data_IF_869693216479
#
_entry.id   IF_869693216479
#
_cell.length_a   1.000
_cell.length_b   1.000
_cell.length_c   1.000
_cell.angle_alpha   90.00
_cell.angle_beta   90.00
_cell.angle_gamma   90.00
#
_symmetry.space_group_name_H-M   'P 1'
#
loop_
_entity.id
_entity.type
_entity.pdbx_description
1 polymer ?
#
# COMPACT_ATOMS: atom_id res chain seq x y z
N UNK A 1 -18.88 29.00 11.72
CA UNK A 1 -19.20 27.68 10.96
C UNK A 1 -18.03 26.59 10.42
N UNK A 2 -18.21 25.27 10.66
CA UNK A 2 -17.01 24.38 10.94
C UNK A 2 -17.30 23.84 9.02
N UNK A 3 -16.09 23.26 9.04
CA UNK A 3 -16.02 23.19 7.37
C UNK A 3 -17.01 21.45 7.32
N UNK A 4 -17.70 21.56 6.54
CA UNK A 4 -18.62 20.51 6.33
C UNK A 4 -18.07 19.56 5.56
N UNK A 5 -17.46 19.51 4.70
CA UNK A 5 -16.36 18.35 4.03
C UNK A 5 -16.29 17.55 5.45
N UNK A 6 -15.57 18.05 6.06
CA UNK A 6 -14.59 17.26 7.06
C UNK A 6 -15.57 16.62 7.90
N UNK A 7 -16.60 17.32 8.19
CA UNK A 7 -17.59 16.76 9.28
C UNK A 7 -18.27 15.68 8.76
N UNK A 8 -18.29 15.65 7.67
CA UNK A 8 -19.51 14.36 6.71
C UNK A 8 -18.31 13.33 6.81
N UNK A 9 -17.21 13.42 6.90
CA UNK A 9 -16.28 12.23 6.48
C UNK A 9 -16.02 11.71 7.80
N UNK A 10 -15.78 12.32 9.01
CA UNK A 10 -16.51 11.61 10.61
C UNK A 10 -17.24 10.51 10.37
N UNK A 11 -18.43 10.47 9.54
CA UNK A 11 -19.56 9.43 9.62
C UNK A 11 -19.20 8.54 8.86
N UNK A 12 -18.33 8.52 7.96
CA UNK A 12 -18.20 7.56 6.96
C UNK A 12 -16.91 7.13 7.44
N UNK A 13 -16.72 6.69 8.41
CA UNK A 13 -15.49 5.65 9.42
C UNK A 13 -15.01 4.96 8.55
N UNK A 14 -13.91 4.61 8.46
CA UNK A 14 -13.01 3.09 7.63
C UNK A 14 -13.59 2.05 8.88
N UNK A 15 -14.34 1.07 7.54
CA UNK A 15 -14.31 -0.07 8.26
C UNK A 15 -13.37 -0.94 8.78
N UNK A 16 -11.84 -0.63 8.19
CA UNK A 16 -10.71 -1.36 8.93
C UNK A 16 -10.79 -0.63 10.11
N UNK A 17 -10.71 0.77 10.42
CA UNK A 17 -10.81 0.83 11.47
C UNK A 17 -11.63 0.61 12.68
N UNK A 18 -13.03 0.34 12.41
CA UNK A 18 -14.03 0.33 13.35
C UNK A 18 -13.57 -1.62 13.28
N UNK A 19 -13.15 -2.01 12.78
CA UNK A 19 -13.04 -3.50 13.14
C UNK A 19 -11.87 -3.80 14.34
N UNK A 20 -11.10 -2.91 13.75
CA UNK A 20 -9.82 -2.92 14.96
C UNK A 20 -10.36 -2.18 16.02
N UNK A 21 -11.09 -1.61 16.16
CA UNK A 21 -11.30 -0.60 17.24
C UNK A 21 -12.31 -1.59 18.57
N UNK A 22 -13.77 -2.56 17.64
CA UNK A 22 -14.20 -3.79 17.77
C UNK A 22 -12.94 -4.53 18.58
N UNK A 23 -12.47 -5.27 18.19
CA UNK A 23 -10.46 -5.98 18.34
C UNK A 23 -10.86 -5.74 19.72
N UNK A 24 -9.96 -4.29 19.75
CA UNK A 24 -9.35 -3.56 20.70
C UNK A 24 -10.28 -3.89 22.30
N UNK A 25 -11.58 -3.42 22.01
CA UNK A 25 -12.82 -3.49 23.15
C UNK A 25 -12.80 -4.84 23.72
N UNK A 26 -13.04 -6.02 22.49
CA UNK A 26 -12.96 -7.07 22.54
C UNK A 26 -12.14 -8.37 23.70
N UNK A 27 -10.90 -7.79 23.30
CA UNK A 27 -10.04 -8.10 23.86
C UNK A 27 -9.44 -7.60 25.55
N UNK A 28 -10.29 -6.85 26.02
CA UNK A 28 -10.33 -6.43 26.89
C UNK A 28 -11.66 -7.02 27.70
N UNK A 29 -12.38 -7.31 27.04
CA UNK A 29 -13.58 -7.83 27.85
C UNK A 29 -13.56 -9.54 27.80
N UNK A 30 -12.59 -10.36 27.31
CA UNK A 30 -12.21 -11.85 27.17
C UNK A 30 -10.74 -12.24 26.93
N UNK A 31 -10.09 -11.26 26.85
CA UNK A 31 -8.30 -11.54 26.89
C UNK A 31 -7.89 -11.67 25.59
N UNK A 32 -6.66 -11.22 25.53
CA UNK A 32 -6.06 -10.92 23.70
C UNK A 32 -5.86 -12.42 23.04
N UNK A 33 -5.93 -13.70 23.65
CA UNK A 33 -5.46 -14.65 23.67
C UNK A 33 -6.89 -15.45 23.05
N UNK A 34 -7.81 -14.58 23.05
CA UNK A 34 -9.28 -15.37 22.80
C UNK A 34 -9.53 -14.43 21.47
N UNK A 35 -9.28 -13.39 21.17
CA UNK A 35 -9.44 -12.52 19.87
C UNK A 35 -8.63 -12.68 18.48
N UNK A 36 -9.48 -13.13 17.51
CA UNK A 36 -8.51 -13.52 16.57
C UNK A 36 -8.68 -12.34 15.88
N UNK A 37 -7.52 -11.41 15.70
CA UNK A 37 -7.59 -9.89 15.08
C UNK A 37 -6.59 -9.94 13.80
N UNK A 38 -7.37 -10.31 12.30
CA UNK A 38 -7.11 -10.33 11.21
C UNK A 38 -7.43 -8.37 10.44
N UNK A 39 -7.86 -7.81 11.38
CA UNK A 39 -8.04 -6.47 10.45
C UNK A 39 -7.04 -5.36 10.21
N UNK A 40 -5.81 -5.52 10.95
CA UNK A 40 -5.20 -4.13 11.02
C UNK A 40 -3.80 -4.79 10.55
N UNK A 41 -3.25 -4.35 9.51
CA UNK A 41 -2.64 -4.29 8.98
C UNK A 41 -0.90 -3.68 9.48
N UNK A 42 -0.78 -4.24 10.57
CA UNK A 42 0.27 -3.44 11.61
C UNK A 42 1.32 -4.95 11.30
N UNK A 43 3.16 -4.84 11.28
CA UNK A 43 3.65 -6.14 11.05
C UNK A 43 4.34 -6.58 12.58
N UNK A 44 4.05 -7.85 12.29
CA UNK A 44 4.37 -8.60 13.31
C UNK A 44 5.93 -8.99 13.36
N UNK A 45 6.77 -8.60 12.91
CA UNK A 45 8.32 -9.05 12.90
C UNK A 45 8.84 -7.79 13.33
N UNK A 46 10.19 -7.99 14.29
CA UNK A 46 11.01 -6.22 14.50
C UNK A 46 11.68 -6.36 13.56
N UNK A 47 11.73 -5.08 13.73
CA UNK A 47 12.92 -4.49 12.71
C UNK A 47 13.95 -4.69 12.33
N UNK A 48 14.85 -5.22 11.66
CA UNK A 48 16.33 -5.27 11.61
C UNK A 48 17.07 -4.12 12.73
N UNK A 49 18.05 -5.45 13.15
CA UNK A 49 18.58 -4.97 14.11
C UNK A 49 19.58 -3.80 13.73
N UNK A 50 20.31 -4.22 13.02
CA UNK A 50 21.12 -2.65 12.54
C UNK A 50 20.78 -1.27 12.40
N UNK A 51 19.17 -1.66 12.57
CA UNK A 51 18.71 -0.10 12.31
C UNK A 51 18.81 0.31 13.73
N UNK A 52 18.07 -0.39 14.45
CA UNK A 52 18.31 0.14 16.26
C UNK A 52 19.92 0.39 16.30
N UNK A 53 20.28 -0.62 15.79
CA UNK A 53 22.49 -0.04 16.13
C UNK A 53 22.39 1.10 15.07
N UNK A 54 22.59 1.27 14.13
CA UNK A 54 22.41 2.57 13.34
C UNK A 54 21.89 3.47 13.78
N UNK A 55 20.81 3.87 14.39
CA UNK A 55 20.38 4.56 14.93
C UNK A 55 20.54 5.28 15.97
N UNK A 56 21.36 4.17 16.84
CA UNK A 56 22.16 4.67 18.29
C UNK A 56 23.42 5.37 17.62
N UNK A 57 24.11 4.77 16.84
CA UNK A 57 25.33 5.24 16.55
C UNK A 57 25.26 7.01 15.89
N UNK A 58 23.92 7.17 15.13
CA UNK A 58 23.85 8.22 15.02
C UNK A 58 23.64 9.46 15.98
N UNK A 59 22.89 8.78 17.22
CA UNK A 59 22.58 9.69 18.66
C UNK A 59 24.05 10.06 18.96
N UNK A 60 24.57 9.34 18.52
CA UNK A 60 26.17 9.45 19.82
C UNK A 60 27.18 10.02 18.86
N UNK A 61 26.92 9.91 17.80
CA UNK A 61 28.61 10.29 17.15
C UNK A 61 28.22 11.67 16.31
N UNK A 62 26.55 11.95 15.65
CA UNK A 62 26.21 13.13 14.80
C UNK A 62 26.44 14.38 15.63
N UNK A 63 26.85 15.21 14.88
CA UNK A 63 26.80 16.83 15.61
C UNK A 63 25.45 17.01 15.92
N UNK A 64 24.82 17.40 17.25
CA UNK A 64 23.41 17.36 17.15
C UNK A 64 22.43 18.50 16.47
N UNK A 65 23.50 19.60 15.85
CA UNK A 65 22.75 20.53 15.25
C UNK A 65 22.76 20.16 13.91
N UNK A 66 23.50 19.26 13.13
CA UNK A 66 23.26 18.76 12.33
C UNK A 66 22.01 17.35 12.24
N UNK A 67 21.94 17.06 13.00
CA UNK A 67 21.18 15.63 13.20
C UNK A 67 19.39 16.32 13.91
N UNK A 68 19.78 17.34 14.65
CA UNK A 68 18.34 17.59 14.82
C UNK A 68 17.72 18.73 14.80
N UNK A 69 18.79 19.73 13.53
CA UNK A 69 18.05 20.92 12.52
C UNK A 69 17.24 20.84 11.88
N UNK A 70 16.38 21.92 10.95
CA UNK A 70 15.87 21.78 9.78
C UNK A 70 16.63 21.13 9.00
N UNK A 71 15.88 20.04 8.40
CA UNK A 71 16.13 19.39 7.29
C UNK A 71 16.19 20.56 5.83
N UNK A 72 16.86 20.23 4.62
CA UNK A 72 16.48 21.09 3.49
C UNK A 72 15.11 20.60 3.09
N UNK A 73 14.31 21.97 2.43
CA UNK A 73 12.82 21.76 1.97
C UNK A 73 12.69 20.61 1.01
N UNK A 74 13.45 20.26 -0.11
CA UNK A 74 13.87 19.02 -0.60
C UNK A 74 14.25 17.64 0.03
N UNK A 75 13.88 17.96 1.64
CA UNK A 75 14.94 16.23 2.79
C UNK A 75 16.37 16.75 2.37
N UNK A 76 16.75 15.81 2.82
CA UNK A 76 18.51 15.60 3.10
C UNK A 76 18.90 14.97 1.87
N UNK A 77 19.94 15.61 1.18
CA UNK A 77 20.17 14.71 -0.17
C UNK A 77 20.96 13.67 -0.41
N UNK A 78 22.26 13.18 0.91
CA UNK A 78 22.37 12.23 0.99
C UNK A 78 21.44 10.62 0.92
N UNK A 79 20.80 11.44 1.71
CA UNK A 79 19.55 9.83 1.94
C UNK A 79 18.88 10.05 0.70
N UNK A 80 18.53 10.87 0.02
CA UNK A 80 18.38 11.28 -1.24
C UNK A 80 18.89 10.07 -2.35
N UNK A 81 20.56 10.56 -2.64
CA UNK A 81 21.76 9.86 -3.14
C UNK A 81 21.71 8.54 -2.74
N UNK A 82 21.65 7.77 -1.33
CA UNK A 82 21.02 6.60 -1.37
C UNK A 82 20.40 5.95 -1.81
N UNK A 83 19.01 6.40 -1.45
CA UNK A 83 17.83 5.60 -2.08
C UNK A 83 18.15 6.02 -3.29
N UNK A 84 18.63 6.59 -4.77
CA UNK A 84 18.61 6.46 -5.60
C UNK A 84 19.71 5.54 -6.13
N UNK A 85 21.05 5.34 -5.84
CA UNK A 85 21.52 4.37 -5.63
C UNK A 85 21.18 3.44 -5.51
N UNK A 86 20.52 2.81 -4.28
CA UNK A 86 19.77 1.57 -4.18
C UNK A 86 19.10 0.88 -5.55
N UNK A 87 17.84 1.75 -6.26
CA UNK A 87 17.30 1.83 -6.91
C UNK A 87 17.69 1.32 -8.35
N UNK A 88 18.79 2.26 -8.19
CA UNK A 88 19.77 1.93 -9.94
C UNK A 88 20.54 0.51 -9.46
N UNK A 89 20.99 0.16 -8.42
CA UNK A 89 21.87 -1.28 -8.00
C UNK A 89 20.75 -2.04 -8.37
N UNK A 90 19.41 -2.32 -7.99
CA UNK A 90 18.92 -3.23 -7.88
C UNK A 90 17.66 -3.64 -9.18
N UNK A 91 17.19 -2.37 -9.76
CA UNK A 91 16.04 -2.35 -10.72
C UNK A 91 17.22 -1.81 -12.44
N UNK A 92 18.20 -1.65 -12.45
CA UNK A 92 19.07 -0.78 -13.56
C UNK A 92 18.35 0.26 -13.72
N UNK A 93 17.95 1.04 -13.28
CA UNK A 93 17.34 2.70 -13.48
C UNK A 93 18.58 3.39 -13.53
N UNK A 94 18.60 4.86 -13.63
CA UNK A 94 19.40 5.89 -14.03
C UNK A 94 18.95 7.30 -13.32
N UNK A 95 18.39 6.75 -11.88
CA UNK A 95 18.23 7.87 -10.80
C UNK A 95 19.30 8.37 -10.31
N UNK A 96 18.75 9.61 -9.92
CA UNK A 96 19.57 10.69 -9.26
C UNK A 96 18.60 11.40 -7.64
N UNK A 97 19.54 11.85 -7.06
CA UNK A 97 18.77 12.30 -5.68
C UNK A 97 17.73 13.49 -6.06
N UNK A 98 17.93 14.47 -7.48
CA UNK A 98 16.96 15.19 -8.33
C UNK A 98 15.43 14.39 -7.99
N UNK A 99 15.79 12.95 -8.45
CA UNK A 99 14.07 12.57 -9.12
C UNK A 99 13.26 11.42 -7.50
N UNK A 100 14.14 12.00 -6.08
CA UNK A 100 13.62 11.20 -4.74
C UNK A 100 13.45 12.29 -3.97
N UNK A 101 12.11 12.50 -3.77
CA UNK A 101 11.61 12.94 -2.44
C UNK A 101 11.16 11.78 -1.07
N UNK A 102 11.83 12.10 -0.26
CA UNK A 102 11.01 11.39 1.58
C UNK A 102 9.98 11.86 1.60
N UNK A 103 9.32 11.03 2.09
CA UNK A 103 7.72 11.42 2.69
C UNK A 103 7.39 10.72 3.86
N UNK A 104 6.25 10.86 4.51
CA UNK A 104 5.82 10.67 5.22
C UNK A 104 5.11 9.21 5.45
N UNK A 105 6.06 8.15 4.75
CA UNK A 105 5.24 6.88 4.62
C UNK A 105 4.81 6.57 3.11
N UNK A 106 4.25 5.90 2.62
CA UNK A 106 3.32 6.22 1.27
C UNK A 106 2.36 6.76 1.17
N UNK A 107 1.86 6.90 2.40
CA UNK A 107 0.42 7.89 2.28
C UNK A 107 0.85 9.33 1.81
N UNK A 108 2.22 9.84 2.55
CA UNK A 108 2.31 11.03 2.17
C UNK A 108 3.31 10.95 0.42
N UNK A 109 3.67 9.91 0.70
CA UNK A 109 4.29 9.77 -1.25
C UNK A 109 2.71 9.71 -2.57
N UNK A 110 2.02 9.31 -2.06
CA UNK A 110 0.62 9.27 -2.88
C UNK A 110 0.26 10.39 -2.81
N UNK A 111 0.16 11.00 -1.66
CA UNK A 111 -0.69 12.30 -1.77
C UNK A 111 -0.05 13.68 -2.35
N UNK A 112 1.61 13.58 -2.39
CA UNK A 112 2.47 14.36 -3.24
C UNK A 112 2.16 13.95 -4.48
N UNK A 113 2.72 13.09 -5.70
CA UNK A 113 2.53 12.40 -6.65
C UNK A 113 0.59 12.34 -7.19
N UNK A 114 -0.16 12.57 -6.34
CA UNK A 114 -1.58 12.49 -6.89
C UNK A 114 -1.68 14.21 -7.20
N UNK A 115 -1.32 15.50 -6.31
CA UNK A 115 -1.52 16.67 -6.59
C UNK A 115 -0.05 17.07 -7.35
N UNK A 116 1.20 16.78 -7.81
CA UNK A 116 2.11 16.87 -8.81
C UNK A 116 1.41 16.60 -10.36
N UNK A 117 0.56 15.34 -10.42
CA UNK A 117 -0.03 15.39 -11.48
C UNK A 117 -1.65 15.47 -11.86
N UNK A 118 -1.67 15.93 -10.82
CA UNK A 118 -3.98 16.47 -11.16
C UNK A 118 -4.15 17.95 -11.06
N UNK A 119 -5.14 18.46 -11.57
CA UNK A 119 -5.59 19.59 -11.21
C UNK A 119 -7.28 19.00 -11.03
N UNK A 120 -8.26 20.06 -10.01
CA UNK A 120 -9.38 20.19 -10.15
C UNK A 120 -10.22 19.80 -11.59
N UNK A 121 -11.14 18.56 -11.35
CA UNK A 121 -11.72 18.12 -12.38
C UNK A 121 -11.41 16.60 -13.32
N UNK A 122 -9.88 16.81 -13.09
CA UNK A 122 -9.29 15.58 -13.73
C UNK A 122 -9.37 14.05 -13.22
N UNK A 123 -9.18 13.06 -13.80
CA UNK A 123 -9.69 11.64 -13.53
C UNK A 123 -8.82 11.18 -12.96
N UNK A 124 -8.58 10.38 -11.72
CA UNK A 124 -7.77 9.33 -11.50
C UNK A 124 -8.54 8.15 -11.12
N UNK A 125 -7.91 6.79 -12.23
CA UNK A 125 -8.42 5.69 -12.26
C UNK A 125 -7.37 4.65 -11.34
N UNK A 126 -8.10 4.03 -10.45
CA UNK A 126 -7.52 2.62 -9.65
C UNK A 126 -8.44 1.36 -10.31
N UNK A 127 -7.54 0.23 -9.81
CA UNK A 127 -8.34 -1.12 -10.52
C UNK A 127 -9.12 -1.79 -8.82
N UNK A 128 -10.38 -2.39 -8.47
CA UNK A 128 -10.53 -3.04 -7.64
C UNK A 128 -10.41 -4.09 -7.87
N UNK A 129 -10.09 -4.78 -6.44
CA UNK A 129 -9.86 -5.03 -5.33
C UNK A 129 -8.78 -3.76 -5.14
N UNK A 130 -9.17 -2.33 -3.92
CA UNK A 130 -8.21 -0.97 -3.89
C UNK A 130 -7.93 -0.43 -2.33
N UNK A 131 -7.05 0.44 -2.37
CA UNK A 131 -7.02 0.50 -0.71
C UNK A 131 -8.02 1.58 -0.60
N UNK A 132 -9.10 2.04 0.67
CA UNK A 132 -9.96 2.61 0.43
C UNK A 132 -9.43 4.14 0.38
N UNK A 133 -8.22 4.27 1.18
CA UNK A 133 -7.54 5.56 1.24
C UNK A 133 -7.60 6.63 -0.02
N UNK A 134 -7.53 5.71 -1.05
CA UNK A 134 -7.22 6.61 -1.92
C UNK A 134 -8.12 7.23 -2.25
N UNK A 135 -9.56 7.47 -2.10
CA UNK A 135 -10.55 8.62 -2.23
C UNK A 135 -10.18 9.55 -1.33
N UNK A 136 -9.76 9.70 -0.14
CA UNK A 136 -9.40 11.07 0.75
C UNK A 136 -8.06 11.51 0.06
N UNK A 137 -6.86 10.98 -0.81
CA UNK A 137 -5.67 11.26 -1.33
C UNK A 137 -6.09 12.30 -2.99
N UNK A 138 -7.14 11.49 -3.50
CA UNK A 138 -7.39 11.84 -4.54
C UNK A 138 -8.40 13.26 -4.09
N UNK A 139 -9.25 12.90 -3.43
CA UNK A 139 -10.94 13.77 -3.51
C UNK A 139 -10.20 14.99 -3.10
N UNK A 140 -9.08 15.09 -2.20
CA UNK A 140 -8.69 16.75 -1.73
C UNK A 140 -8.23 17.33 -2.79
N UNK A 141 -7.27 16.61 -4.03
CA UNK A 141 -6.97 17.54 -4.96
C UNK A 141 -8.01 18.00 -5.79
N UNK A 142 -9.33 17.65 -5.49
CA UNK A 142 -10.13 18.22 -6.78
C UNK A 142 -10.71 17.25 -7.81
N UNK A 143 -9.19 16.32 -8.24
CA UNK A 143 -9.86 15.09 -8.93
C UNK A 143 -10.66 14.55 -8.49
N UNK A 144 -10.78 13.55 -9.65
CA UNK A 144 -12.16 12.55 -9.02
C UNK A 144 -11.61 11.19 -8.88
N UNK A 145 -11.68 10.13 -8.02
CA UNK A 145 -11.23 8.90 -8.75
C UNK A 145 -12.55 8.10 -8.92
N UNK A 146 -11.67 7.06 -9.53
CA UNK A 146 -13.18 6.58 -10.55
C UNK A 146 -11.83 4.91 -10.47
N UNK A 147 -12.95 4.19 -10.05
CA UNK A 147 -12.58 2.61 -9.97
C UNK A 147 -12.83 1.75 -11.09
N UNK A 148 -12.05 0.96 -11.51
CA UNK A 148 -12.45 0.18 -12.92
C UNK A 148 -13.01 -1.19 -11.59
N UNK A 149 -13.75 -2.05 -12.55
CA UNK A 149 -14.50 -3.20 -11.88
C UNK A 149 -13.44 -4.01 -11.50
N UNK A 150 -13.24 -5.25 -10.44
CA UNK A 150 -12.37 -6.09 -10.10
C UNK A 150 -12.53 -7.08 -11.70
N UNK A 151 -11.12 -7.96 -11.90
CA UNK A 151 -11.35 -9.10 -12.53
C UNK A 151 -10.96 -10.00 -11.10
N UNK A 152 -12.23 -11.02 -11.15
CA UNK A 152 -12.45 -11.75 -9.76
C UNK A 152 -11.73 -13.07 -10.14
N UNK A 153 -11.38 -13.12 -11.30
CA UNK A 153 -11.11 -14.64 -11.71
C UNK A 153 -9.56 -14.82 -11.08
N UNK A 154 -8.84 -13.59 -11.18
CA UNK A 154 -7.17 -13.21 -10.17
C UNK A 154 -7.10 -12.09 -9.83
N UNK A 155 -7.53 -11.56 -10.02
CA UNK A 155 -7.34 -10.08 -9.32
C UNK A 155 -6.18 -9.30 -10.12
N UNK A 156 -6.00 -10.04 -11.60
CA UNK A 156 -5.16 -9.24 -11.81
C UNK A 156 -6.06 -8.04 -13.11
N UNK A 157 -5.12 -6.90 -13.54
CA UNK A 157 -6.13 -6.07 -14.29
C UNK A 157 -7.47 -6.38 -15.43
N UNK A 158 -8.43 -5.93 -14.94
CA UNK A 158 -9.59 -6.05 -15.68
C UNK A 158 -9.59 -4.46 -16.98
N UNK A 159 -8.46 -5.05 -17.79
CA UNK A 159 -8.65 -4.61 -19.16
C UNK A 159 -9.64 -3.77 -20.14
N UNK A 160 -10.26 -5.09 -20.54
CA UNK A 160 -11.43 -4.29 -20.81
C UNK A 160 -12.09 -3.20 -20.23
N UNK A 161 -12.47 -3.08 -19.15
CA UNK A 161 -13.16 -2.43 -18.15
C UNK A 161 -12.27 -1.29 -18.22
N UNK A 162 -11.32 -1.16 -18.16
CA UNK A 162 -9.60 -0.02 -18.14
C UNK A 162 -10.05 0.66 -19.16
N UNK A 163 -9.80 0.04 -20.50
CA UNK A 163 -9.96 0.72 -21.90
C UNK A 163 -11.68 1.79 -22.30
N UNK A 164 -12.43 0.76 -21.37
CA UNK A 164 -14.38 1.55 -21.92
C UNK A 164 -14.10 2.81 -20.64
N UNK A 165 -13.38 2.91 -19.60
CA UNK A 165 -13.10 3.71 -19.05
C UNK A 165 -12.50 4.99 -19.25
N UNK A 166 -11.29 4.95 -19.64
CA UNK A 166 -10.49 6.00 -20.42
C UNK A 166 -10.98 6.55 -20.98
N UNK A 167 -10.55 8.07 -21.06
CA UNK A 167 -11.37 9.40 -21.58
C UNK A 167 -10.04 10.84 -21.43
N UNK A 168 -10.52 12.00 -22.44
CA UNK A 168 -9.53 12.84 -22.10
C UNK A 168 -9.54 13.37 -20.38
N UNK A 169 -10.24 13.18 -19.70
CA UNK A 169 -9.80 13.78 -18.45
C UNK A 169 -9.01 12.97 -17.45
N UNK A 170 -8.60 11.83 -17.75
CA UNK A 170 -7.77 10.73 -17.23
C UNK A 170 -6.56 11.11 -17.27
N UNK A 171 -5.90 11.70 -16.70
CA UNK A 171 -4.42 12.61 -15.61
C UNK A 171 -3.25 11.32 -15.29
N UNK A 172 -4.25 10.27 -13.81
CA UNK A 172 -3.18 9.40 -13.83
C UNK A 172 -4.05 8.21 -13.43
N UNK A 173 -3.42 7.13 -13.48
CA UNK A 173 -3.85 5.79 -13.33
C UNK A 173 -2.93 5.52 -11.93
N UNK A 174 -3.75 4.71 -10.80
CA UNK A 174 -2.94 4.63 -9.61
C UNK A 174 -2.82 3.04 -9.59
N UNK A 175 -1.95 2.73 -9.44
CA UNK A 175 -1.79 0.99 -9.27
C UNK A 175 -1.16 0.67 -7.77
N UNK A 176 -1.81 -0.31 -7.41
CA UNK A 176 -0.62 -0.98 -5.75
C UNK A 176 -0.45 -2.67 -6.51
N UNK A 177 0.86 -3.16 -6.43
CA UNK A 177 1.08 -4.10 -6.42
C UNK A 177 2.51 -4.63 -5.73
N UNK A 178 2.55 -5.42 -5.18
CA UNK A 178 2.26 -6.26 -4.94
C UNK A 178 0.71 -5.77 -3.99
N UNK A 179 -0.77 -6.45 -4.18
CA UNK A 179 -1.89 -5.57 -3.90
C UNK A 179 -2.52 -5.35 -2.75
N UNK A 180 -3.16 -4.81 -1.39
CA UNK A 180 -3.92 -4.84 -0.83
C UNK A 180 -5.46 -4.52 -1.26
N UNK A 181 -6.27 -5.50 -0.99
CA UNK A 181 -6.39 -6.25 -0.07
C UNK A 181 -6.33 -7.68 -0.65
N UNK A 182 -5.80 -7.45 -1.88
CA UNK A 182 -6.03 -9.29 -2.90
C UNK A 182 -5.02 -10.47 -2.45
N UNK A 183 -3.47 -9.66 -2.42
CA UNK A 183 -2.07 -9.91 -1.95
C UNK A 183 -1.39 -10.55 -3.79
N UNK A 184 -2.18 -10.60 -4.54
CA UNK A 184 -1.66 -10.48 -6.02
C UNK A 184 -0.71 -9.53 -6.34
N UNK A 185 0.41 -10.03 -7.15
CA UNK A 185 1.40 -9.32 -7.55
C UNK A 185 0.89 -9.61 -9.51
N UNK A 186 0.85 -8.16 -9.78
CA UNK A 186 0.33 -7.87 -11.20
C UNK A 186 1.89 -8.58 -11.66
N UNK A 187 1.08 -9.54 -13.17
CA UNK A 187 2.48 -10.18 -13.87
C UNK A 187 2.90 -8.65 -14.71
N UNK A 188 4.71 -9.33 -15.15
CA UNK A 188 4.91 -8.75 -16.33
C UNK A 188 4.30 -8.30 -17.37
N UNK A 189 3.47 -9.61 -18.07
CA UNK A 189 2.50 -8.97 -19.00
C UNK A 189 1.39 -8.32 -18.60
N UNK A 190 0.97 -8.44 -17.61
CA UNK A 190 -0.11 -6.89 -16.73
C UNK A 190 0.48 -5.91 -16.80
N UNK A 191 1.38 -5.42 -16.27
CA UNK A 191 2.02 -4.08 -16.35
C UNK A 191 2.55 -3.45 -17.78
N UNK A 192 3.09 -4.17 -18.96
CA UNK A 192 3.39 -4.38 -20.24
C UNK A 192 1.96 -3.98 -21.12
N UNK A 193 1.14 -4.81 -20.93
CA UNK A 193 0.13 -4.48 -21.73
C UNK A 193 -1.07 -3.13 -20.69
N UNK A 194 -0.64 -2.63 -19.63
CA UNK A 194 -1.10 -1.44 -18.92
C UNK A 194 -0.10 0.02 -19.55
N UNK A 195 0.77 -0.50 -19.68
CA UNK A 195 1.88 0.33 -19.63
C UNK A 195 1.08 0.98 -22.06
N UNK A 196 1.54 -0.26 -22.22
CA UNK A 196 0.80 -0.15 -24.35
C UNK A 196 0.14 0.55 -24.28
N UNK A 197 -1.10 0.39 -23.44
CA UNK A 197 -2.53 1.29 -23.88
C UNK A 197 -2.41 2.75 -22.91
N UNK A 198 -1.71 2.87 -21.87
CA UNK A 198 -1.50 4.20 -21.24
C UNK A 198 -0.39 4.98 -22.66
N UNK A 199 0.30 4.43 -23.35
CA UNK A 199 0.94 5.17 -24.87
C UNK A 199 0.21 5.56 -25.45
N UNK A 200 -0.61 3.99 -25.91
CA UNK A 200 -1.31 4.88 -27.26
C UNK A 200 -2.38 5.83 -26.80
N UNK A 201 -3.20 5.97 -25.33
CA UNK A 201 -4.30 6.73 -24.88
C UNK A 201 -3.21 7.97 -25.02
N UNK A 202 -2.33 8.18 -24.49
CA UNK A 202 -1.39 9.73 -24.34
C UNK A 202 -1.49 10.12 -25.91
N UNK A 203 -1.19 9.48 -26.92
CA UNK A 203 -0.91 10.10 -27.94
C UNK A 203 -2.53 10.81 -28.86
N UNK A 204 -3.14 9.40 -28.38
CA UNK A 204 -4.65 9.75 -28.95
C UNK A 204 -5.49 10.91 -28.45
N UNK A 205 -5.18 11.58 -27.08
CA UNK A 205 -5.62 12.57 -26.01
C UNK A 205 -4.88 13.47 -26.33
N UNK A 206 -3.85 13.41 -26.59
CA UNK A 206 -2.58 14.60 -26.73
C UNK A 206 -2.10 15.03 -25.09
N UNK A 207 -1.93 14.40 -24.64
CA UNK A 207 -1.18 14.75 -22.82
C UNK A 207 -1.01 13.73 -22.33
N UNK A 208 -0.15 13.58 -21.80
CA UNK A 208 0.52 12.76 -20.64
C UNK A 208 -0.48 12.04 -19.49
N UNK A 209 -0.55 10.87 -19.46
CA UNK A 209 -1.21 10.00 -18.31
C UNK A 209 -0.25 9.56 -17.66
N UNK A 210 -0.16 10.17 -16.19
CA UNK A 210 0.73 9.64 -15.09
C UNK A 210 0.76 7.88 -14.53
N UNK A 211 1.71 7.16 -14.38
CA UNK A 211 1.35 5.82 -13.65
C UNK A 211 2.11 6.03 -11.89
N UNK A 212 0.97 6.06 -11.58
CA UNK A 212 1.42 6.10 -9.29
C UNK A 212 1.61 4.63 -9.23
N UNK A 213 2.59 4.50 -8.77
CA UNK A 213 2.88 2.75 -8.52
C UNK A 213 2.92 2.93 -6.98
N UNK A 214 2.08 2.80 -6.22
CA UNK A 214 2.05 1.98 -4.62
C UNK A 214 2.52 0.84 -4.35
N UNK A 215 3.91 0.95 -3.72
CA UNK A 215 4.65 0.24 -3.66
C UNK A 215 4.84 -0.56 -2.20
N UNK A 216 4.01 -0.38 -1.21
CA UNK A 216 4.45 -0.74 0.06
C UNK A 216 5.20 -1.85 0.51
N UNK A 217 4.05 -2.91 -0.07
CA UNK A 217 4.85 -4.33 -0.28
C UNK A 217 6.31 -4.79 -1.12
N UNK A 218 6.47 -4.44 -2.00
CA UNK A 218 7.38 -4.31 -2.99
C UNK A 218 7.97 -5.67 -2.43
N UNK A 219 9.50 -5.75 -1.18
CA UNK A 219 10.08 -6.57 -0.80
C UNK A 219 9.14 -7.64 -0.20
N UNK A 220 7.41 -7.54 -0.16
CA UNK A 220 7.07 -8.95 0.75
C UNK A 220 6.21 -9.10 -0.81
N UNK A 221 7.20 -10.62 -1.59
CA UNK A 221 6.89 -11.56 -2.28
C UNK A 221 7.31 -12.96 -1.98
N UNK A 222 6.38 -13.71 -2.59
CA UNK A 222 6.58 -15.32 -1.95
C UNK A 222 7.60 -16.58 -2.99
N UNK A 223 7.05 -17.96 -2.90
CA UNK A 223 7.81 -18.53 -3.80
C UNK A 223 8.84 -18.13 -4.75
N UNK A 224 10.19 -17.83 -4.05
CA UNK A 224 11.44 -16.98 -4.84
C UNK A 224 10.72 -16.30 -5.62
N UNK A 225 10.16 -15.19 -5.79
CA UNK A 225 9.78 -14.25 -6.84
C UNK A 225 10.48 -13.16 -6.98
N UNK A 226 10.90 -11.94 -7.60
CA UNK A 226 11.77 -11.20 -7.63
C UNK A 226 11.27 -9.52 -7.69
N UNK A 227 11.22 -8.65 -6.95
CA UNK A 227 9.87 -7.95 -7.06
C UNK A 227 10.18 -6.89 -8.43
N UNK A 228 8.88 -6.76 -9.22
CA UNK A 228 8.58 -6.39 -10.46
C UNK A 228 8.58 -5.09 -10.52
N UNK A 229 9.65 -4.05 -10.79
CA UNK A 229 9.68 -2.50 -11.44
C UNK A 229 9.19 -1.68 -11.90
N UNK A 230 7.65 -1.13 -11.87
CA UNK A 230 6.70 -0.56 -12.28
C UNK A 230 7.58 0.33 -13.51
N UNK A 231 8.53 1.06 -13.05
CA UNK A 231 9.13 2.19 -13.76
C UNK A 231 9.91 1.94 -14.67
N UNK A 232 10.33 0.60 -15.08
CA UNK A 232 11.04 -0.06 -16.06
C UNK A 232 10.04 -0.01 -17.49
N UNK A 233 9.04 -0.41 -17.07
CA UNK A 233 8.06 -0.57 -17.86
C UNK A 233 7.35 0.31 -18.77
N UNK A 234 7.01 1.86 -17.99
CA UNK A 234 6.43 3.08 -18.60
C UNK A 234 7.15 3.94 -18.01
N UNK A 235 7.44 5.27 -18.80
CA UNK A 235 8.58 6.52 -18.48
C UNK A 235 7.62 7.54 -17.65
N UNK A 236 6.09 7.76 -17.59
CA UNK A 236 5.42 9.06 -17.06
C UNK A 236 5.10 7.66 -15.56
N UNK A 237 6.48 7.08 -14.66
CA UNK A 237 5.98 7.06 -13.37
C UNK A 237 5.87 7.27 -12.50
N UNK A 238 6.09 7.33 -11.44
CA UNK A 238 6.03 7.89 -10.15
C UNK A 238 5.81 6.57 -9.49
N UNK A 239 6.80 5.98 -8.25
CA UNK A 239 6.98 4.89 -7.50
C UNK A 239 6.63 6.09 -6.46
N UNK A 240 5.56 5.13 -5.47
CA UNK A 240 5.40 5.60 -4.30
C UNK A 240 5.88 4.55 -2.81
N UNK A 241 6.68 4.79 -2.50
CA UNK A 241 7.54 3.29 -1.43
C UNK A 241 7.08 3.83 -0.24
N UNK A 242 7.16 3.00 0.86
CA UNK A 242 7.49 2.98 2.78
C UNK A 242 8.01 1.85 2.95
N UNK A 243 8.84 2.29 3.75
CA UNK A 243 9.53 1.34 4.91
C UNK A 243 8.56 0.50 5.96
N UNK A 244 7.64 0.80 5.99
CA UNK A 244 6.66 0.41 6.83
C UNK A 244 6.57 -0.98 6.92
N UNK A 245 6.80 -1.59 5.68
CA UNK A 245 6.30 -2.99 5.70
C UNK A 245 7.67 -3.99 5.53
N UNK A 246 8.19 -3.46 4.40
CA UNK A 246 9.64 -4.02 4.82
C UNK A 246 10.69 -4.26 5.68
N UNK A 247 10.89 -3.25 6.78
CA UNK A 247 11.76 -2.68 7.56
C UNK A 247 10.94 -2.92 9.10
N UNK A 248 9.27 -2.95 9.05
CA UNK A 248 8.67 -3.00 10.15
C UNK A 248 8.85 -1.54 10.81
N UNK A 249 8.77 -0.45 10.04
CA UNK A 249 8.87 0.86 10.83
C UNK A 249 7.82 1.54 10.33
N UNK A 250 6.29 0.84 10.62
CA UNK A 250 4.91 1.81 10.54
C UNK A 250 4.74 2.80 11.58
N UNK A 251 5.52 3.22 12.78
CA UNK A 251 5.47 4.10 13.51
C UNK A 251 6.45 5.14 12.96
N UNK A 252 7.79 5.03 12.60
CA UNK A 252 8.85 5.81 12.09
C UNK A 252 8.52 6.84 10.81
N UNK A 253 6.62 6.50 10.03
CA UNK A 253 6.59 7.22 9.05
C UNK A 253 7.19 7.96 7.87
N UNK A 254 8.26 7.00 7.68
CA UNK A 254 8.91 7.41 6.54
C UNK A 254 8.89 6.26 5.02
N UNK A 255 8.81 7.06 4.20
CA UNK A 255 9.04 6.59 2.51
C UNK A 255 9.68 7.78 1.95
N UNK A 256 9.35 7.01 0.28
CA UNK A 256 9.73 8.28 -0.80
C UNK A 256 8.98 8.16 -1.66
N UNK A 257 8.68 9.43 -2.38
CA UNK A 257 8.60 9.59 -3.90
C UNK A 257 9.80 9.05 -4.84
N UNK A 258 9.82 8.26 -5.77
CA UNK A 258 10.94 8.46 -6.60
C UNK A 258 10.32 8.48 -8.33
N UNK A 259 10.31 9.56 -8.81
CA UNK A 259 10.32 10.40 -10.57
C UNK A 259 11.07 9.06 -11.29
N UNK A 260 10.39 8.37 -11.87
CA UNK A 260 11.26 7.71 -12.99
C UNK A 260 11.95 9.14 -14.25
N UNK A 261 13.07 8.70 -14.15
CA UNK A 261 14.12 10.33 -15.11
C UNK A 261 13.84 10.12 -16.27
N UNK A 262 13.07 9.42 -17.08
CA UNK A 262 12.41 9.64 -18.29
C UNK A 262 11.13 9.87 -19.01
N UNK A 263 9.96 10.62 -17.57
CA UNK A 263 8.98 10.88 -17.28
C UNK A 263 9.04 12.35 -17.82
N UNK A 264 7.94 12.61 -18.49
CA UNK A 264 7.93 13.84 -18.84
C UNK A 264 7.78 14.92 -17.72
N UNK A 265 8.43 16.34 -17.90
CA UNK A 265 8.83 17.23 -16.74
C UNK A 265 9.35 16.51 -15.57
N UNK A 266 10.15 15.15 -15.58
CA UNK A 266 10.60 14.72 -14.53
C UNK A 266 11.55 15.50 -13.51
N UNK A 267 11.98 16.58 -13.65
CA UNK A 267 13.07 17.65 -12.92
C UNK A 267 12.07 18.48 -12.22
N UNK A 268 10.87 18.67 -12.77
CA UNK A 268 9.97 19.83 -11.78
C UNK A 268 9.14 19.13 -10.92
N UNK A 269 9.03 17.17 -11.14
CA UNK A 269 7.59 16.44 -9.89
C UNK A 269 8.58 16.78 -8.76
N UNK A 270 10.08 16.94 -8.40
CA UNK A 270 10.54 16.75 -6.84
C UNK A 270 10.51 17.94 -6.27
N UNK A 271 10.85 19.41 -6.85
CA UNK A 271 10.59 20.87 -6.64
C UNK A 271 9.44 20.86 -6.29
N UNK A 272 8.46 20.30 -7.48
CA UNK A 272 6.99 20.45 -6.97
C UNK A 272 6.35 19.62 -5.61
N UNK A 273 6.85 18.66 -4.99
CA UNK A 273 6.78 18.02 -3.98
C UNK A 273 7.34 19.00 -3.10
N UNK A 274 8.21 19.87 -2.83
CA UNK A 274 8.41 20.63 -2.30
C UNK A 274 7.30 21.62 -1.69
N UNK A 275 7.14 22.09 -2.60
CA UNK A 275 5.82 23.36 -2.99
C UNK A 275 4.83 22.84 -2.22
N UNK A 276 4.23 21.60 -2.35
CA UNK A 276 3.48 20.79 -2.02
C UNK A 276 3.43 20.58 -0.35
N UNK A 277 4.21 20.24 -0.18
CA UNK A 277 4.75 19.72 1.17
C UNK A 277 4.50 20.90 2.24
N UNK A 278 5.00 22.24 1.74
CA UNK A 278 4.98 23.17 2.23
C UNK A 278 3.15 23.72 2.48
N UNK A 279 2.58 23.66 1.50
CA UNK A 279 1.33 24.04 1.25
C UNK A 279 0.18 23.22 2.18
N UNK A 280 0.55 22.11 2.28
CA UNK A 280 -0.06 21.55 3.07
C UNK A 280 0.27 21.41 4.27
N UNK A 281 1.25 22.06 4.68
CA UNK A 281 1.69 21.57 5.94
C UNK A 281 2.08 20.53 6.50
N UNK A 282 2.71 19.48 5.29
CA UNK A 282 2.74 18.12 5.86
C UNK A 282 4.63 18.18 5.20
N UNK A 283 5.80 18.39 6.36
CA UNK A 283 7.12 19.03 5.93
C UNK A 283 7.79 17.24 5.76
N UNK A 284 9.05 17.09 5.52
CA UNK A 284 9.79 15.83 5.23
C UNK A 284 9.82 15.41 6.82
N UNK A 285 10.00 13.67 6.84
CA UNK A 285 10.18 13.37 8.03
C UNK A 285 11.28 13.66 8.81
N UNK A 286 11.60 13.12 10.02
CA UNK A 286 13.05 13.30 11.11
C UNK A 286 13.96 13.01 10.10
N UNK A 287 15.23 14.21 10.44
CA UNK A 287 16.26 14.05 10.02
C UNK A 287 16.94 12.74 10.79
N UNK A 288 16.91 11.96 12.03
CA UNK A 288 17.21 11.08 12.43
C UNK A 288 16.69 9.63 11.42
N UNK A 289 15.40 9.82 11.25
CA UNK A 289 14.46 8.73 10.80
C UNK A 289 14.88 8.67 9.50
N UNK A 290 15.04 9.51 8.41
CA UNK A 290 15.82 9.87 7.42
C UNK A 290 17.60 9.37 7.13
N UNK A 291 17.89 9.08 7.88
CA UNK A 291 19.73 8.41 7.83
C UNK A 291 19.78 7.44 8.54
N UNK A 292 18.85 7.03 9.34
CA UNK A 292 18.67 5.92 10.24
C UNK A 292 18.11 4.61 8.91
N UNK A 293 17.16 4.91 7.89
CA UNK A 293 16.89 4.21 6.96
C UNK A 293 17.77 4.29 5.60
N UNK A 294 18.99 5.58 5.71
CA UNK A 294 19.73 5.44 4.69
C UNK A 294 20.70 4.33 4.88
N UNK A 295 21.21 3.53 5.81
CA UNK A 295 22.29 2.82 6.60
C UNK A 295 21.57 1.30 6.25
N UNK A 296 20.18 0.74 5.88
CA UNK A 296 19.43 -0.06 5.89
C UNK A 296 18.80 -0.65 4.49
N UNK A 297 19.31 0.37 3.53
CA UNK A 297 18.10 0.25 2.41
C UNK A 297 17.99 -1.25 1.78
N UNK A 298 19.04 -1.75 2.26
CA UNK A 298 18.95 -3.01 1.28
C UNK A 298 19.20 -4.06 2.37
N UNK A 299 18.30 -4.31 3.64
CA UNK A 299 18.02 -4.82 4.66
C UNK A 299 16.20 -5.15 4.12
N UNK A 300 15.92 -6.35 4.86
CA UNK A 300 14.28 -6.14 5.45
C UNK A 300 14.36 -6.98 6.40
N UNK A 301 13.04 -6.58 7.26
CA UNK A 301 12.48 -7.59 8.33
C UNK A 301 12.73 -9.29 8.30
N UNK A 302 12.64 -10.28 9.16
CA UNK A 302 12.53 -11.38 8.50
C UNK A 302 10.70 -11.57 8.20
N UNK A 303 10.83 -11.93 6.57
CA UNK A 303 9.39 -11.81 5.78
C UNK A 303 9.12 -13.06 6.11
N UNK A 304 9.43 -13.85 6.04
CA UNK A 304 9.27 -15.22 5.95
C UNK A 304 8.37 -16.10 6.61
N UNK A 305 7.96 -15.31 7.76
CA UNK A 305 7.10 -14.93 8.79
C UNK A 305 5.87 -14.95 8.05
N UNK A 306 5.19 -14.17 7.08
CA UNK A 306 4.49 -13.60 6.17
C UNK A 306 3.79 -15.16 5.49
N UNK A 307 4.75 -15.84 4.65
CA UNK A 307 4.71 -16.84 3.40
C UNK A 307 4.30 -18.08 4.43
N UNK A 308 4.96 -18.33 5.91
CA UNK A 308 4.37 -19.27 6.40
C UNK A 308 2.98 -19.21 7.07
N UNK A 309 2.51 -17.84 7.10
CA UNK A 309 1.45 -17.57 7.81
C UNK A 309 0.28 -17.56 6.36
N UNK A 310 0.65 -17.44 5.24
CA UNK A 310 -0.10 -17.18 4.15
C UNK A 310 -0.50 -18.57 3.22
N UNK A 311 0.48 -19.59 4.01
CA UNK A 311 0.11 -21.15 3.03
C UNK A 311 -0.89 -21.80 4.57
N UNK A 312 -0.43 -21.77 5.89
CA UNK A 312 -1.35 -22.24 6.90
C UNK A 312 -2.84 -21.42 6.53
N UNK A 313 -3.52 -20.61 6.20
CA UNK A 313 -4.31 -19.84 6.26
C UNK A 313 -5.03 -20.45 4.75
N UNK A 314 -4.42 -20.38 3.32
CA UNK A 314 -4.67 -20.50 2.22
C UNK A 314 -4.70 -22.24 2.19
N UNK A 315 -3.95 -22.69 2.48
CA UNK A 315 -4.42 -24.49 2.29
C UNK A 315 -5.86 -24.73 3.24
N UNK A 316 -6.09 -23.92 4.59
CA UNK A 316 -7.16 -24.08 5.92
C UNK A 316 -8.35 -23.77 4.53
N UNK A 317 -8.39 -22.72 4.73
CA UNK A 317 -9.43 -21.94 3.52
C UNK A 317 -9.96 -22.17 2.25
N UNK A 318 -8.98 -22.99 1.41
CA UNK A 318 -9.36 -24.17 0.10
C UNK A 318 -10.27 -25.64 1.16
N UNK A 319 -9.67 -25.81 1.88
CA UNK A 319 -9.90 -26.98 2.21
C UNK A 319 -11.53 -26.92 2.84
N UNK A 320 -11.91 -26.11 3.60
CA UNK A 320 -12.88 -25.70 3.60
C UNK A 320 -14.10 -25.04 2.75
N UNK A 321 -13.51 -25.03 1.50
CA UNK A 321 -14.18 -24.93 0.88
C UNK A 321 -14.42 -23.48 -0.06
N UNK A 322 -13.26 -22.28 0.54
CA UNK A 322 -13.55 -21.10 0.32
C UNK A 322 -13.12 -20.71 -1.38
N UNK A 323 -13.24 -20.08 -1.86
CA UNK A 323 -12.86 -19.73 -3.49
C UNK A 323 -11.76 -18.81 -2.82
N UNK A 324 -10.79 -18.91 -3.34
CA UNK A 324 -9.70 -17.85 -3.11
C UNK A 324 -8.51 -17.74 -3.70
N UNK A 325 -8.09 -16.59 -4.39
CA UNK A 325 -7.17 -16.64 -5.33
C UNK A 325 -5.37 -16.66 -4.20
N UNK A 326 -4.83 -17.07 -4.50
CA UNK A 326 -3.63 -17.91 -4.40
C UNK A 326 -2.65 -16.30 -4.09
N UNK A 327 -2.40 -15.98 -2.47
CA UNK A 327 -1.57 -14.42 -2.73
C UNK A 327 -0.04 -14.92 -3.34
N UNK A 328 0.41 -13.76 -3.77
CA UNK A 328 1.80 -14.00 -4.50
C UNK A 328 3.10 -12.92 -3.76
N UNK A 329 2.18 -12.29 -2.82
CA UNK A 329 2.91 -11.19 -1.52
C UNK A 329 2.50 -10.78 -0.99
N UNK A 330 3.02 -9.33 -0.33
CA UNK A 330 1.86 -9.14 1.08
C UNK A 330 2.04 -9.94 2.19
N UNK A 331 0.51 -9.02 3.05
CA UNK A 331 0.31 -10.03 4.06
C UNK A 331 -0.92 -10.02 4.09
N UNK A 332 -1.75 -10.28 3.07
CA UNK A 332 -3.26 -10.34 2.72
C UNK A 332 -3.63 -11.34 2.49
N UNK A 333 -4.51 -11.96 1.90
CA UNK A 333 -5.69 -12.94 1.81
C UNK A 333 -6.97 -12.38 1.45
N UNK A 334 -7.51 -12.81 0.41
CA UNK A 334 -8.68 -11.98 0.11
C UNK A 334 -10.19 -13.16 -0.52
N UNK A 335 -10.59 -13.58 0.13
CA UNK A 335 -11.48 -15.00 -0.05
C UNK A 335 -12.53 -14.77 -0.59
N UNK A 336 -13.61 -15.15 -1.48
CA UNK A 336 -14.99 -14.95 -1.24
C UNK A 336 -15.85 -15.27 -0.66
N UNK A 337 -16.68 -14.46 0.25
CA UNK A 337 -17.57 -15.14 1.39
C UNK A 337 -18.52 -16.08 0.78
N UNK A 338 -18.97 -17.25 2.11
CA UNK A 338 -20.26 -18.07 1.52
C UNK A 338 -21.28 -17.89 1.33
N UNK A 339 -21.64 -16.79 1.43
CA UNK A 339 -22.60 -15.93 1.65
C UNK A 339 -22.56 -14.10 0.53
N UNK A 340 -23.19 -13.96 -0.19
CA UNK A 340 -22.90 -12.79 -1.34
C UNK A 340 -23.28 -11.74 -0.58
N UNK A 341 -23.69 -11.83 0.86
CA UNK A 341 -23.54 -10.55 1.79
C UNK A 341 -22.20 -10.93 2.45
N UNK A 342 -20.97 -10.07 2.12
CA UNK A 342 -20.04 -10.46 2.95
C UNK A 342 -19.70 -9.33 4.66
N UNK A 343 -20.67 -8.14 4.56
CA UNK A 343 -20.93 -7.69 5.68
C UNK A 343 -21.75 -8.35 6.94
N UNK A 344 -22.93 -8.96 6.26
CA UNK A 344 -23.46 -9.93 7.25
C UNK A 344 -22.54 -11.29 7.37
N UNK A 345 -21.72 -11.64 6.48
CA UNK A 345 -20.41 -13.23 6.66
C UNK A 345 -19.25 -12.57 7.87
N UNK A 346 -18.79 -11.18 7.75
CA UNK A 346 -18.19 -10.38 8.75
C UNK A 346 -18.55 -10.55 10.42
N UNK A 347 -19.93 -10.40 10.17
CA UNK A 347 -20.72 -10.49 11.29
C UNK A 347 -20.83 -11.58 11.85
N UNK A 348 -21.32 -12.57 11.70
CA UNK A 348 -21.23 -13.92 11.83
C UNK A 348 -19.74 -14.43 12.35
N UNK A 349 -18.34 -14.26 11.89
CA UNK A 349 -17.57 -14.16 12.39
C UNK A 349 -17.07 -13.03 13.34
N UNK A 350 -17.44 -12.47 13.31
CA UNK A 350 -17.66 -11.99 14.66
C UNK A 350 -18.01 -12.28 16.25
N UNK A 351 -19.51 -12.83 15.85
CA UNK A 351 -19.90 -13.75 16.80
C UNK A 351 -18.28 -15.28 17.43
N UNK A 352 -18.03 -15.41 16.57
CA UNK A 352 -17.10 -16.28 16.95
C UNK A 352 -15.33 -15.58 17.19
N UNK A 353 -15.31 -14.39 17.49
CA UNK A 353 -14.53 -13.43 17.98
C UNK A 353 -13.17 -13.76 16.95
N UNK A 354 -13.35 -14.06 15.77
CA UNK A 354 -13.08 -13.48 14.52
C UNK A 354 -13.17 -12.32 13.73
N UNK A 355 -12.47 -11.94 14.30
CA UNK A 355 -12.18 -9.98 13.13
C UNK A 355 -11.45 -10.67 12.08
N UNK A 356 -12.51 -10.05 10.78
CA UNK A 356 -12.07 -10.15 9.52
C UNK A 356 -12.77 -8.61 8.60
N UNK A 357 -12.46 -8.17 7.93
CA UNK A 357 -12.66 -7.05 7.31
C UNK A 357 -13.35 -7.34 5.40
N UNK A 358 -14.84 -6.81 5.65
CA UNK A 358 -15.81 -6.88 4.57
C UNK A 358 -15.34 -5.69 3.47
N UNK A 359 -15.17 -6.87 2.17
CA UNK A 359 -14.50 -6.50 0.96
C UNK A 359 -15.38 -5.15 0.35
N UNK A 360 -16.01 -4.60 0.69
CA UNK A 360 -17.12 -3.62 -0.13
C UNK A 360 -16.53 -2.00 -0.01
N UNK A 361 -15.75 -2.26 1.13
CA UNK A 361 -14.73 -0.65 0.91
C UNK A 361 -13.64 -1.00 0.13
N UNK A 362 -13.17 -2.07 0.08
CA UNK A 362 -12.19 -2.34 -1.36
C UNK A 362 -13.07 -2.31 -2.54
N UNK A 363 -14.25 -2.01 -3.10
CA UNK A 363 -14.53 -2.17 -4.06
C UNK A 363 -15.33 -3.34 -4.70
N UNK A 364 -14.68 -4.50 -3.93
CA UNK A 364 -15.09 -5.96 -3.94
C UNK A 364 -16.24 -6.58 -3.43
N UNK A 365 -17.38 -6.26 -3.37
CA UNK A 365 -18.22 -6.66 -2.92
C UNK A 365 -18.63 -8.53 -2.61
N UNK A 366 -18.94 -9.19 -1.77
CA UNK A 366 -18.67 -10.61 -1.41
C UNK A 366 -17.61 -11.34 -1.05
N UNK A 367 -16.54 -10.32 -1.06
CA UNK A 367 -14.80 -11.00 -0.57
C UNK A 367 -15.04 -10.27 0.85
N UNK A 368 -13.96 -10.91 1.44
CA UNK A 368 -13.57 -10.39 3.04
C UNK A 368 -11.68 -10.12 2.45
N UNK A 369 -11.54 -9.56 3.71
CA UNK A 369 -9.66 -9.18 3.93
C UNK A 369 -9.63 -10.41 4.97
N UNK A 370 -8.52 -10.83 4.94
CA UNK A 370 -7.57 -11.90 6.22
C UNK A 370 -5.85 -10.90 6.28
N UNK A 371 -5.74 -9.95 7.73
CA UNK A 371 -4.40 -9.54 7.07
C UNK A 371 -3.88 -10.60 7.87
N UNK A 372 -2.54 -11.49 7.57
CA UNK A 372 -1.86 -12.31 8.15
C UNK A 372 -0.77 -12.11 8.89
N UNK A 373 -0.45 -10.73 8.89
CA UNK A 373 0.75 -10.20 9.99
C UNK A 373 0.79 -9.98 11.33
N UNK A 374 0.75 -11.66 11.89
CA UNK A 374 0.54 -11.98 13.22
C UNK A 374 1.45 -12.67 13.77
N UNK A 375 1.21 -12.93 14.78
CA UNK A 375 2.15 -14.18 15.37
C UNK A 375 1.44 -15.32 14.48
N UNK A 376 1.99 -16.43 14.16
CA UNK A 376 1.62 -17.82 13.53
C UNK A 376 0.99 -18.69 14.92
N UNK A 377 1.46 -18.83 16.34
CA UNK A 377 0.36 -19.55 16.75
C UNK A 377 -1.07 -18.70 16.83
N UNK A 378 -1.35 -17.44 16.65
CA UNK A 378 -2.58 -17.05 16.67
C UNK A 378 -2.98 -16.94 15.29
N UNK A 379 -2.04 -17.89 14.06
CA UNK A 379 -3.26 -17.69 12.88
C UNK A 379 -3.46 -19.21 13.02
N UNK A 380 -2.54 -20.41 14.06
CA UNK A 380 -2.79 -21.87 14.35
C UNK A 380 -4.17 -21.85 15.01
N UNK A 381 -4.11 -21.21 16.01
CA UNK A 381 -5.24 -21.26 16.87
C UNK A 381 -6.71 -20.62 16.14
N UNK A 382 -6.94 -19.88 15.03
CA UNK A 382 -7.47 -19.06 14.70
C UNK A 382 -8.29 -20.25 13.65
N UNK A 383 -7.41 -21.25 13.08
CA UNK A 383 -8.31 -22.09 12.07
C UNK A 383 -9.17 -23.10 12.38
N UNK A 384 -9.76 -23.33 13.62
CA UNK A 384 -11.22 -23.97 14.37
C UNK A 384 -12.16 -23.27 14.17
N UNK A 385 -11.90 -21.65 14.37
CA UNK A 385 -12.88 -20.64 13.75
C UNK A 385 -13.27 -20.36 12.63
N UNK A 386 -12.30 -20.38 11.65
CA UNK A 386 -12.59 -20.99 10.49
C UNK A 386 -13.64 -21.81 10.63
N UNK A 387 -12.83 -23.04 10.86
CA UNK A 387 -14.22 -24.20 10.73
C UNK A 387 -15.34 -23.98 10.92
N UNK A 388 -15.68 -23.81 12.28
CA UNK A 388 -16.71 -22.90 12.79
C UNK A 388 -17.72 -22.20 11.89
N UNK A 389 -16.93 -21.28 11.25
CA UNK A 389 -17.67 -20.17 10.62
C UNK A 389 -18.13 -20.81 9.20
N UNK A 390 -17.10 -21.92 8.62
CA UNK A 390 -17.63 -22.42 6.90
C UNK A 390 -18.47 -23.61 7.87
N UNK A 391 -18.96 -24.05 8.88
CA UNK A 391 -19.73 -24.90 9.36
C UNK A 391 -21.31 -24.43 9.21
N UNK A 392 -21.26 -23.50 9.63
CA UNK A 392 -23.35 -22.48 9.24
C UNK A 392 -23.04 -22.59 8.18
N UNK A 393 -22.45 -22.80 7.18
CA UNK A 393 -22.97 -23.05 5.86
C UNK A 393 -23.24 -24.52 4.75
N UNK A 394 -22.17 -25.62 5.70
CA UNK A 394 -22.75 -27.08 4.97
C UNK A 394 -23.89 -27.34 5.72
N UNK A 395 -24.94 -27.20 4.46
CA UNK A 395 -26.52 -27.86 4.97
C UNK A 395 -26.23 -29.34 5.25
#
# INVERSE_FOLDING_TARGET
MINQTYKAMLQNKSVIRQMSEYATKRKQEIGAENVFDFSLGNPSVPCPEDYTKKTIELLETQDPMTLHGYSPSLTLPQVRAAVAKSLNERFGMDYKMEHIFMTSGAAGAIAHAVRAVTKPGDEVLTFAPFFPEYHPYVDQTGAILKVVPANTADFQINVDAFVSMLNPKVAAVLINTPNNPSGIVYSEETICRLADILRAKQEEYGHEIFLISDEPYREIQFDGRKPLYVSKYYDNTISCYSFSKSLSLPGERIGYVAVNPRAVDAEYIVPMCGQISRGIGHNCPSSLIQLGVAEVLDQTSDLSVYEKNMNLLYDKLVELGFTVVRPGGTFYIFPKALEDDAVAFCQKALKLDLVIVPGDSFGCPGYFRITYCVDTDMVIRSLPKFEQLAALYKA
#
